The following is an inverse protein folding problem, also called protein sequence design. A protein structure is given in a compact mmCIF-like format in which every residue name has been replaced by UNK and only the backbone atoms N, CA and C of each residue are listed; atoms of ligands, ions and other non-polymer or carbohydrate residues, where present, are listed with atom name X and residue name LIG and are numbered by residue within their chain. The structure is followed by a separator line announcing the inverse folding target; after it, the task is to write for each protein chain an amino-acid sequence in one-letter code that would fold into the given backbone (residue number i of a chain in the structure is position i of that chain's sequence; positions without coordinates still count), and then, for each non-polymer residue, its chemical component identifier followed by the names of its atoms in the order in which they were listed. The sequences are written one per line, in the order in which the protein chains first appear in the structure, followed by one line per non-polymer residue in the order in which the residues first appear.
data_IF_327876297170
#
_entry.id   IF_327876297170
#
_cell.length_a   1.000
_cell.length_b   1.000
_cell.length_c   1.000
_cell.angle_alpha   90.00
_cell.angle_beta   90.00
_cell.angle_gamma   90.00
#
_symmetry.space_group_name_H-M   'P 1'
#
loop_
_entity.id
_entity.type
_entity.pdbx_description
1 polymer ?
#
# COMPACT_ATOMS: atom_id res chain seq x y z
N UNK A 1 30.95 -47.65 19.95
CA UNK A 1 29.71 -46.46 20.81
C UNK A 1 30.30 -44.99 20.31
N UNK A 2 31.24 -45.07 19.83
CA UNK A 2 31.93 -43.84 19.32
C UNK A 2 30.68 -42.80 18.10
N UNK A 3 31.38 -44.24 17.50
CA UNK A 3 30.34 -44.07 15.55
C UNK A 3 28.58 -43.55 16.27
N UNK A 4 28.22 -44.29 16.64
CA UNK A 4 26.79 -44.30 17.27
C UNK A 4 26.22 -43.14 17.71
N UNK A 5 26.87 -42.63 18.72
CA UNK A 5 26.94 -40.98 19.16
C UNK A 5 26.74 -40.42 18.48
N UNK A 6 28.01 -40.32 17.59
CA UNK A 6 28.46 -39.22 16.03
C UNK A 6 27.46 -39.31 15.57
N UNK A 7 26.55 -39.93 15.16
CA UNK A 7 24.90 -40.27 14.53
C UNK A 7 23.91 -39.89 14.63
N UNK A 8 23.98 -40.10 16.27
CA UNK A 8 22.86 -39.53 16.83
C UNK A 8 23.09 -37.79 17.16
N UNK A 9 24.05 -37.32 17.40
CA UNK A 9 24.41 -35.71 17.33
C UNK A 9 23.93 -35.02 15.98
N UNK A 10 24.21 -35.90 15.18
CA UNK A 10 23.67 -35.38 13.73
C UNK A 10 23.08 -35.21 13.28
N UNK A 11 22.01 -36.10 13.90
CA UNK A 11 20.64 -36.44 13.18
C UNK A 11 19.88 -35.41 14.40
N UNK A 12 19.92 -34.92 15.56
CA UNK A 12 19.80 -34.27 16.28
C UNK A 12 19.86 -32.70 16.07
N UNK A 13 21.17 -32.36 15.37
CA UNK A 13 21.22 -31.26 15.18
C UNK A 13 20.31 -30.71 13.64
N UNK A 14 20.39 -31.77 12.81
CA UNK A 14 19.77 -31.43 11.44
C UNK A 14 18.38 -31.61 12.18
N UNK A 15 17.38 -32.18 12.70
CA UNK A 15 16.28 -31.98 13.49
C UNK A 15 15.31 -30.68 14.04
N UNK A 16 16.46 -30.45 14.44
CA UNK A 16 16.68 -28.88 15.66
C UNK A 16 17.03 -27.83 14.17
N UNK A 17 17.28 -28.04 13.61
CA UNK A 17 17.52 -26.92 12.41
C UNK A 17 16.80 -27.10 11.61
N UNK A 18 16.26 -27.79 11.58
CA UNK A 18 14.60 -28.13 10.41
C UNK A 18 13.22 -27.36 11.06
N UNK A 19 13.37 -27.61 12.59
CA UNK A 19 12.49 -27.33 13.39
C UNK A 19 12.50 -25.56 13.54
N UNK A 20 14.10 -25.20 14.07
CA UNK A 20 14.14 -23.42 13.67
C UNK A 20 13.57 -22.92 12.19
N UNK A 21 14.33 -23.74 11.66
CA UNK A 21 13.67 -23.16 9.72
C UNK A 21 12.14 -22.95 9.96
N UNK A 22 11.33 -23.98 10.13
CA UNK A 22 9.98 -24.44 10.15
C UNK A 22 9.46 -23.25 10.98
N UNK A 23 9.52 -23.05 12.21
CA UNK A 23 9.30 -21.65 13.02
C UNK A 23 9.66 -20.68 12.70
N UNK A 24 10.40 -19.94 12.15
CA UNK A 24 11.21 -19.05 11.24
C UNK A 24 10.07 -18.73 9.74
N UNK A 25 9.59 -20.03 9.21
CA UNK A 25 9.27 -19.50 7.82
C UNK A 25 7.18 -19.59 8.77
N UNK A 26 6.91 -20.08 9.90
CA UNK A 26 5.11 -19.58 10.31
C UNK A 26 5.75 -18.22 10.81
N UNK A 27 6.64 -17.86 11.47
CA UNK A 27 6.20 -16.40 12.12
C UNK A 27 6.60 -15.38 11.06
N UNK A 28 6.61 -16.10 9.63
CA UNK A 28 7.25 -14.89 9.05
C UNK A 28 5.63 -14.68 8.31
N UNK A 29 5.32 -15.76 8.22
CA UNK A 29 3.66 -15.86 7.20
C UNK A 29 2.63 -15.39 8.06
N UNK A 30 2.86 -15.61 9.66
CA UNK A 30 2.06 -14.94 10.73
C UNK A 30 1.83 -13.56 10.73
N UNK A 31 3.24 -13.14 11.00
CA UNK A 31 3.36 -11.58 10.93
C UNK A 31 3.03 -11.25 9.57
N UNK A 32 3.47 -11.96 8.65
CA UNK A 32 2.90 -10.96 7.37
C UNK A 32 0.69 -11.48 7.31
N UNK A 33 0.65 -12.03 7.71
CA UNK A 33 -1.10 -12.31 7.67
C UNK A 33 -1.40 -11.18 8.90
N UNK A 34 -1.51 -11.12 9.88
CA UNK A 34 -1.24 -10.11 10.68
C UNK A 34 -1.62 -8.43 9.96
N UNK A 35 -0.02 -8.50 10.08
CA UNK A 35 -0.11 -6.95 9.12
C UNK A 35 -0.51 -6.59 7.86
N UNK A 36 -0.89 -7.48 7.30
CA UNK A 36 -1.95 -7.49 6.22
C UNK A 36 -3.13 -7.00 6.19
N UNK A 37 -3.97 -8.16 7.29
CA UNK A 37 -5.14 -7.61 7.88
C UNK A 37 -5.57 -6.62 8.82
N UNK A 38 -4.40 -6.04 9.75
CA UNK A 38 -4.02 -4.52 10.30
C UNK A 38 -4.41 -3.22 9.39
N UNK A 39 -3.05 -3.63 8.68
CA UNK A 39 -3.14 -2.53 7.57
C UNK A 39 -4.25 -2.38 6.66
N UNK A 40 -4.83 -3.44 6.38
CA UNK A 40 -5.83 -3.74 4.92
C UNK A 40 -7.29 -2.63 5.33
N UNK A 41 -7.20 -2.14 6.72
CA UNK A 41 -7.97 -1.96 7.73
C UNK A 41 -8.06 -0.17 7.86
N UNK A 42 -6.75 0.19 7.18
CA UNK A 42 -5.83 1.42 7.40
C UNK A 42 -6.71 2.71 6.68
N UNK A 43 -7.09 3.56 7.12
CA UNK A 43 -7.36 4.55 6.09
C UNK A 43 -6.65 5.17 5.69
N UNK A 44 -6.84 6.15 4.18
CA UNK A 44 -6.03 6.51 3.51
C UNK A 44 -7.18 7.91 2.97
N UNK A 45 -6.80 8.53 2.87
CA UNK A 45 -7.01 9.88 2.87
C UNK A 45 -6.81 10.39 1.19
N UNK A 46 -7.97 11.03 0.72
CA UNK A 46 -7.99 10.81 -0.62
C UNK A 46 -8.79 12.23 -1.16
N UNK A 47 -7.85 13.18 -2.10
CA UNK A 47 -8.79 14.02 -3.23
C UNK A 47 -8.61 13.92 -4.42
N UNK A 48 -10.01 14.43 -5.10
CA UNK A 48 -9.84 14.48 -6.46
C UNK A 48 -8.80 15.29 -7.50
N UNK A 49 -8.81 16.24 -6.45
CA UNK A 49 -7.26 17.24 -6.81
C UNK A 49 -6.49 17.61 -5.57
N UNK A 50 -6.04 18.00 -5.89
CA UNK A 50 -4.96 18.56 -4.68
C UNK A 50 -5.32 19.90 -4.36
N UNK A 51 -6.34 20.78 -4.66
CA UNK A 51 -6.63 21.70 -3.89
C UNK A 51 -8.33 21.77 -4.07
N UNK A 52 -8.97 20.23 -4.37
CA UNK A 52 -10.51 19.98 -3.43
C UNK A 52 -10.52 20.09 -2.31
N UNK A 53 -11.54 20.84 -1.83
CA UNK A 53 -12.19 20.97 -0.78
C UNK A 53 -13.02 19.98 -0.13
N UNK A 54 -13.10 18.87 -1.43
CA UNK A 54 -13.53 17.55 -0.73
C UNK A 54 -12.52 17.01 -0.44
N UNK A 55 -13.09 15.73 0.19
CA UNK A 55 -11.70 15.00 0.74
C UNK A 55 -12.52 13.37 1.27
N UNK A 56 -12.07 13.02 0.14
CA UNK A 56 -12.28 10.97 0.31
C UNK A 56 -11.84 10.31 1.29
N UNK A 57 -12.11 9.27 2.20
CA UNK A 57 -11.29 8.05 2.70
C UNK A 57 -11.59 7.23 2.13
N UNK A 58 -10.72 6.36 1.92
CA UNK A 58 -10.80 4.52 0.99
C UNK A 58 -10.08 4.01 2.31
N UNK A 59 -10.52 2.64 1.77
CA UNK A 59 -9.69 1.73 2.90
C UNK A 59 -8.38 1.27 2.40
N UNK A 60 -6.61 1.03 3.21
CA UNK A 60 -6.02 1.19 2.20
C UNK A 60 -5.68 -0.56 1.16
N UNK A 61 -6.23 -1.59 1.38
CA UNK A 61 -6.30 -2.85 0.82
C UNK A 61 -7.63 -2.03 -0.88
N UNK A 62 -7.82 -1.28 -1.03
CA UNK A 62 -8.90 -0.44 -1.86
C UNK A 62 -8.07 0.65 -3.31
N UNK A 63 -7.18 1.15 -2.07
CA UNK A 63 -6.12 1.46 -3.21
C UNK A 63 -4.80 0.86 -4.18
N UNK A 64 -4.59 0.88 -5.38
CA UNK A 64 -4.47 0.65 -5.88
C UNK A 64 -3.57 1.75 -6.96
N UNK A 65 -1.88 1.32 -7.33
CA UNK A 65 -1.06 1.49 -7.87
C UNK A 65 -0.38 3.24 -7.52
N UNK A 66 0.03 3.24 -6.65
CA UNK A 66 0.38 4.46 -6.01
C UNK A 66 1.47 4.72 -7.08
N UNK A 67 1.51 6.28 -7.64
CA UNK A 67 2.51 6.70 -8.84
C UNK A 67 2.53 8.16 -8.46
N UNK A 68 3.75 8.82 -8.89
CA UNK A 68 4.40 9.96 -9.22
C UNK A 68 3.44 10.40 -10.47
N UNK A 69 2.99 11.69 -10.51
CA UNK A 69 1.87 12.22 -11.63
C UNK A 69 1.56 13.52 -11.46
N UNK A 70 1.71 14.42 -13.05
CA UNK A 70 1.30 15.64 -12.82
C UNK A 70 -0.27 16.18 -13.27
N UNK A 71 -0.87 15.11 -13.80
CA UNK A 71 -2.04 15.25 -14.38
C UNK A 71 -3.05 14.78 -12.94
N UNK A 72 -3.98 15.76 -13.00
CA UNK A 72 -5.10 15.14 -11.63
C UNK A 72 -6.22 14.21 -12.57
N UNK A 73 -6.81 13.66 -11.17
CA UNK A 73 -8.06 12.33 -11.52
C UNK A 73 -9.47 13.12 -11.88
N UNK A 74 -9.17 14.17 -11.38
CA UNK A 74 -10.57 15.01 -11.71
C UNK A 74 -10.78 15.74 -12.62
N UNK A 75 -10.34 16.91 -13.32
CA UNK A 75 -10.69 17.77 -14.26
C UNK A 75 -9.82 17.60 -14.92
N UNK A 76 -8.76 16.58 -14.90
CA UNK A 76 -7.50 16.29 -16.14
C UNK A 76 -6.82 17.19 -16.18
N UNK A 77 -6.11 17.97 -15.07
CA UNK A 77 -5.34 19.62 -15.22
C UNK A 77 -4.20 19.25 -15.04
N UNK A 78 -3.17 19.78 -15.74
CA UNK A 78 -1.72 19.73 -15.00
C UNK A 78 -1.23 20.90 -13.63
N UNK A 79 -0.88 20.02 -12.69
CA UNK A 79 -0.49 20.43 -11.48
C UNK A 79 0.92 20.79 -11.42
N UNK A 80 0.79 21.92 -10.83
CA UNK A 80 2.25 22.68 -10.78
C UNK A 80 3.26 22.22 -10.00
N UNK A 81 2.92 21.00 -9.40
CA UNK A 81 3.94 20.18 -8.53
C UNK A 81 3.55 18.31 -8.88
N UNK A 82 4.95 17.43 -9.06
CA UNK A 82 4.52 16.30 -9.20
C UNK A 82 3.54 15.82 -7.99
N UNK A 83 2.58 15.45 -8.01
CA UNK A 83 1.69 15.16 -6.77
C UNK A 83 1.74 13.39 -6.86
N UNK A 84 1.40 12.63 -5.88
CA UNK A 84 1.30 11.24 -5.50
C UNK A 84 -0.86 11.11 -5.49
N UNK A 85 -0.32 9.92 -6.67
CA UNK A 85 -1.59 9.66 -6.84
C UNK A 85 -1.66 7.87 -7.11
N UNK A 86 -3.04 8.08 -6.80
CA UNK A 86 -3.28 6.02 -6.93
C UNK A 86 -4.60 6.06 -7.42
N UNK A 87 -5.00 5.08 -7.60
CA UNK A 87 -6.46 4.84 -8.28
C UNK A 87 -7.71 3.90 -7.22
N UNK A 88 -8.67 4.15 -7.18
CA UNK A 88 -9.82 3.37 -6.05
C UNK A 88 -11.13 2.72 -7.12
N UNK A 89 -12.00 2.32 -6.98
CA UNK A 89 -13.01 1.99 -7.50
C UNK A 89 -14.11 3.16 -6.62
N UNK A 90 -15.01 3.74 -7.33
CA UNK A 90 -15.21 4.94 -6.68
C UNK A 90 -16.86 4.34 -5.82
N UNK A 91 -17.20 3.28 -5.51
CA UNK A 91 -17.94 2.96 -4.44
C UNK A 91 -17.26 2.48 -3.11
N UNK A 92 -15.87 2.64 -3.08
CA UNK A 92 -15.24 2.35 -1.82
C UNK A 92 -15.14 3.68 -1.59
N UNK A 93 -15.04 5.07 -1.93
CA UNK A 93 -14.30 5.74 -1.48
C UNK A 93 -16.18 6.58 0.05
N UNK A 94 -15.59 7.12 0.62
CA UNK A 94 -16.63 7.85 1.40
C UNK A 94 -16.20 9.04 1.93
N UNK A 95 -17.20 9.64 2.11
CA UNK A 95 -16.90 11.40 2.36
C UNK A 95 -17.32 11.93 1.80
N UNK A 96 -16.79 13.27 1.62
CA UNK A 96 -17.33 14.66 0.91
C UNK A 96 -16.09 14.81 -0.34
N UNK A 97 -16.50 13.74 -1.41
CA UNK A 97 -15.88 13.53 -2.56
C UNK A 97 -16.35 13.84 -3.80
N UNK A 98 -15.70 14.54 -4.54
CA UNK A 98 -16.47 15.15 -5.87
C UNK A 98 -16.31 13.87 -6.71
N UNK A 99 -16.83 13.23 -6.93
CA UNK A 99 -17.55 12.20 -8.35
C UNK A 99 -19.02 11.92 -8.07
N UNK A 100 -19.76 11.84 -9.20
CA UNK A 100 -20.66 11.12 -9.80
C UNK A 100 -20.62 10.03 -10.95
N UNK A 101 -21.41 9.32 -10.86
CA UNK A 101 -21.28 8.55 -11.73
C UNK A 101 -22.63 8.54 -13.02
N UNK A 102 -22.78 9.72 -12.99
CA UNK A 102 -23.56 10.52 -13.92
C UNK A 102 -22.45 10.56 -15.52
N UNK A 103 -21.47 10.62 -15.65
CA UNK A 103 -21.40 9.95 -16.81
C UNK A 103 -20.85 8.42 -17.61
N UNK A 104 -21.94 7.72 -16.85
CA UNK A 104 -22.11 6.12 -17.51
C UNK A 104 -21.78 5.17 -16.28
N UNK A 105 -22.53 3.69 -16.16
CA UNK A 105 -22.77 2.76 -15.36
C UNK A 105 -21.28 2.60 -14.36
N UNK A 106 -21.25 2.79 -13.31
CA UNK A 106 -20.25 2.56 -12.27
C UNK A 106 -20.04 1.10 -12.00
N UNK A 107 -19.60 0.72 -11.08
CA UNK A 107 -17.99 1.81 -10.43
C UNK A 107 -17.28 1.91 -11.35
N UNK A 108 -16.71 3.22 -11.37
CA UNK A 108 -15.63 3.70 -11.91
C UNK A 108 -14.43 3.53 -11.61
N UNK A 109 -13.37 3.41 -12.04
CA UNK A 109 -11.33 3.20 -11.76
C UNK A 109 -11.26 4.77 -11.55
N UNK A 110 -11.46 5.18 -10.80
CA UNK A 110 -10.73 7.03 -10.18
C UNK A 110 -9.30 6.97 -9.97
N UNK A 111 -8.63 7.86 -10.69
CA UNK A 111 -7.46 8.37 -10.02
C UNK A 111 -8.06 9.31 -9.34
N UNK A 112 -7.16 9.37 -8.00
CA UNK A 112 -7.21 10.23 -6.56
C UNK A 112 -5.93 10.72 -6.29
N UNK A 113 -5.70 12.14 -5.57
CA UNK A 113 -4.73 12.42 -5.08
C UNK A 113 -4.52 12.33 -3.61
N UNK A 114 -3.17 11.29 -3.02
CA UNK A 114 -3.15 11.95 -1.59
C UNK A 114 -1.62 13.11 -1.45
N UNK A 115 -2.64 13.77 -0.07
CA UNK A 115 -1.42 14.82 0.49
C UNK A 115 -0.95 14.26 1.66
N UNK A 116 0.58 14.64 1.79
CA UNK A 116 0.85 14.73 3.03
C UNK A 116 0.44 14.92 4.78
N UNK A 117 -0.15 16.01 4.22
CA UNK A 117 -1.17 16.84 5.37
C UNK A 117 -2.28 15.86 6.00
N UNK A 118 -2.90 15.69 4.97
CA UNK A 118 -4.22 14.13 4.73
C UNK A 118 -4.11 13.07 5.32
N UNK A 119 -2.98 12.36 5.50
CA UNK A 119 -2.44 11.17 5.54
C UNK A 119 -1.30 10.77 7.01
N UNK A 120 -1.65 10.29 7.78
CA UNK A 120 -0.76 10.02 8.86
C UNK A 120 0.52 9.76 8.08
N UNK A 121 2.16 10.14 9.14
CA UNK A 121 3.14 9.40 8.72
C UNK A 121 3.60 8.59 7.70
N UNK A 122 2.46 7.15 8.72
CA UNK A 122 3.17 5.94 8.31
C UNK A 122 2.26 5.61 7.12
N UNK A 123 1.23 6.01 7.03
CA UNK A 123 0.57 5.75 5.68
C UNK A 123 1.75 6.67 4.39
N UNK A 124 1.76 7.85 4.83
CA UNK A 124 2.52 8.53 3.82
C UNK A 124 4.05 7.99 3.14
N UNK A 125 4.67 7.46 3.82
CA UNK A 125 5.72 6.49 4.36
C UNK A 125 5.71 4.94 3.31
N UNK A 126 4.95 4.84 3.28
CA UNK A 126 3.98 3.61 2.75
C UNK A 126 3.77 3.70 1.39
N UNK A 127 3.39 4.80 0.99
CA UNK A 127 2.50 5.35 -0.15
C UNK A 127 3.94 5.52 -0.82
N UNK A 128 5.25 6.40 -0.52
CA UNK A 128 6.77 6.21 -1.15
C UNK A 128 7.29 5.34 -1.69
N UNK A 129 7.21 4.07 -0.38
CA UNK A 129 7.93 3.48 -0.47
C UNK A 129 7.33 2.43 -1.38
N UNK A 130 6.13 2.45 -2.09
CA UNK A 130 4.85 1.92 -3.23
C UNK A 130 5.67 2.39 -4.76
N UNK A 131 5.56 3.81 -4.26
CA UNK A 131 5.42 4.50 -5.67
C UNK A 131 6.53 4.67 -5.81
N UNK A 132 8.26 4.57 -4.88
CA UNK A 132 9.57 4.73 -5.34
C UNK A 132 9.55 5.99 -5.57
N UNK A 133 10.79 6.43 -6.14
CA UNK A 133 11.58 8.00 -5.58
C UNK A 133 10.46 8.27 -7.17
N UNK A 134 10.65 9.90 -7.25
CA UNK A 134 9.85 10.60 -8.11
C UNK A 134 11.41 10.35 -9.36
N UNK A 135 10.95 9.68 -9.98
CA UNK A 135 12.19 9.37 -11.48
C UNK A 135 12.44 10.69 -12.01
N UNK A 136 11.51 11.60 -11.88
CA UNK A 136 11.66 13.13 -12.61
C UNK A 136 12.78 13.84 -11.75
N UNK A 137 12.83 13.69 -10.28
CA UNK A 137 14.22 14.28 -9.67
C UNK A 137 15.10 13.67 -10.17
N UNK A 138 15.16 12.63 -10.47
CA UNK A 138 16.89 11.62 -10.27
C UNK A 138 17.19 11.98 -12.26
N UNK A 139 16.88 12.95 -12.71
CA UNK A 139 17.16 13.30 -13.90
C UNK A 139 17.71 15.13 -13.92
N UNK A 140 17.81 15.58 -12.86
CA UNK A 140 18.68 17.26 -12.61
C UNK A 140 19.75 16.77 -12.17
#
# INVERSE_FOLDING_TARGET
MTKFIGMVLKLTWRLLRLVLWLLGLVFRLTIGLAWRQTLGRSTVYVRRDWNDRGMGRVRWADLHDPLWDTVSGGAQVENPLPLLHGYVWCDKVRGKFGHSCAHGPGPHNIKVCMLREDNSNRIWRRLLDLAGPDRRLESN
#
